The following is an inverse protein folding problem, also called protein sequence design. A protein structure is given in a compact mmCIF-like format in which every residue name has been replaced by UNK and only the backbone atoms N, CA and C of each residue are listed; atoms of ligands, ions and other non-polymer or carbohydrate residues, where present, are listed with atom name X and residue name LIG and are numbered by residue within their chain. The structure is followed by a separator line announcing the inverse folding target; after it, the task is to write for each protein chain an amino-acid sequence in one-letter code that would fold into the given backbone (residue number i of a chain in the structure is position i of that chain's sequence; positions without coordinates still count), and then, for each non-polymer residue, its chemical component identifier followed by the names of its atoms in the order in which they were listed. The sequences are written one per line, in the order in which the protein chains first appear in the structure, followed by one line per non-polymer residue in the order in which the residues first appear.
data_IF_384070438847
#
_entry.id   IF_384070438847
#
_cell.length_a   1.000
_cell.length_b   1.000
_cell.length_c   1.000
_cell.angle_alpha   90.00
_cell.angle_beta   90.00
_cell.angle_gamma   90.00
#
_symmetry.space_group_name_H-M   'P 1'
#
loop_
_entity.id
_entity.type
_entity.pdbx_description
1 polymer ?
#
# COMPACT_ATOMS: atom_id res chain seq x y z
N UNK A 1 -12.66 -18.51 21.94
CA UNK A 1 -12.59 -18.19 20.77
C UNK A 1 -10.94 -17.23 20.71
N UNK A 2 -10.08 -18.10 19.66
CA UNK A 2 -8.66 -17.58 19.37
C UNK A 2 -8.81 -16.02 18.63
N UNK A 3 -9.09 -15.22 19.38
CA UNK A 3 -9.10 -13.94 18.75
C UNK A 3 -7.78 -13.99 17.65
N UNK A 4 -7.87 -14.55 16.37
CA UNK A 4 -6.52 -13.74 15.18
C UNK A 4 -7.09 -12.16 15.27
N UNK A 5 -6.13 -11.39 15.86
CA UNK A 5 -5.90 -10.33 15.52
C UNK A 5 -5.29 -9.58 14.60
N UNK A 6 -6.21 -9.51 13.49
CA UNK A 6 -5.18 -9.41 11.70
C UNK A 6 -4.70 -7.81 11.73
N UNK A 7 -5.18 -6.99 13.42
CA UNK A 7 -5.24 -5.46 13.02
C UNK A 7 -3.09 -5.47 12.81
N UNK A 8 -2.83 -6.28 13.71
CA UNK A 8 -1.38 -6.95 13.98
C UNK A 8 -0.32 -7.19 12.51
N UNK A 9 -1.24 -8.09 11.92
CA UNK A 9 -0.66 -8.21 10.30
C UNK A 9 -1.11 -6.78 9.35
N UNK A 10 -2.34 -6.40 9.17
CA UNK A 10 -2.18 -5.30 8.20
C UNK A 10 -0.93 -4.27 8.75
N UNK A 11 -0.94 -3.91 10.00
CA UNK A 11 0.21 -3.21 10.58
C UNK A 11 1.88 -2.89 10.35
N UNK A 12 1.69 -4.46 10.58
CA UNK A 12 3.51 -5.06 9.57
C UNK A 12 3.51 -5.16 8.34
N UNK A 13 2.47 -4.84 7.33
CA UNK A 13 2.44 -5.50 6.18
C UNK A 13 2.35 -3.67 5.29
N UNK A 14 2.24 -2.87 6.15
CA UNK A 14 1.96 -1.34 5.93
C UNK A 14 3.41 -1.11 5.93
N UNK A 15 3.85 -1.27 7.44
CA UNK A 15 5.38 -1.10 7.58
C UNK A 15 6.28 -1.47 6.24
N UNK A 16 5.83 -2.64 6.44
CA UNK A 16 6.74 -3.49 4.81
C UNK A 16 6.92 -2.64 3.83
N UNK A 17 5.72 -2.72 3.21
CA UNK A 17 5.60 -1.44 1.94
C UNK A 17 5.72 -0.25 2.28
N UNK A 18 6.09 0.11 3.57
CA UNK A 18 6.52 2.00 3.18
C UNK A 18 8.31 1.04 3.50
N UNK A 19 8.76 0.63 4.11
CA UNK A 19 10.38 0.06 3.94
C UNK A 19 10.64 -0.60 2.48
N UNK A 20 9.65 -0.74 1.59
CA UNK A 20 10.00 -1.30 0.13
C UNK A 20 9.71 -0.18 -0.26
N UNK A 21 9.09 0.89 -0.15
CA UNK A 21 9.39 1.95 -0.87
C UNK A 21 10.13 3.24 -0.74
N UNK A 22 10.68 3.52 0.51
CA UNK A 22 11.31 4.06 1.01
C UNK A 22 13.10 3.53 0.60
N UNK A 23 13.20 2.18 0.39
CA UNK A 23 14.05 2.00 -0.45
C UNK A 23 14.16 1.19 -1.74
N UNK A 24 13.08 1.92 -2.53
CA UNK A 24 13.11 1.96 -3.96
C UNK A 24 12.48 0.54 -4.92
N UNK A 25 12.43 0.19 -3.99
CA UNK A 25 11.67 -1.67 -4.56
C UNK A 25 10.37 -1.29 -4.81
N UNK A 26 9.30 -0.79 -4.43
CA UNK A 26 7.99 -0.27 -4.83
C UNK A 26 7.73 1.25 -5.33
N UNK A 27 7.27 1.37 -5.94
CA UNK A 27 6.37 2.63 -5.92
C UNK A 27 5.31 3.12 -5.74
N UNK A 28 4.63 4.60 -5.47
CA UNK A 28 3.55 4.71 -5.05
C UNK A 28 2.92 3.97 -6.18
N UNK A 29 3.05 3.23 -7.32
CA UNK A 29 2.13 3.26 -8.34
C UNK A 29 1.88 1.62 -7.99
N UNK A 30 2.49 0.70 -7.30
CA UNK A 30 2.23 -0.57 -6.68
C UNK A 30 1.78 -0.37 -5.65
N UNK A 31 1.74 0.67 -4.44
CA UNK A 31 1.05 0.96 -3.66
C UNK A 31 -0.48 1.14 -3.88
N UNK A 32 -0.83 1.86 -5.13
CA UNK A 32 -2.08 2.40 -5.68
C UNK A 32 -2.73 0.41 -6.05
N UNK A 33 -1.76 -0.32 -6.51
CA UNK A 33 -2.16 -1.38 -6.89
C UNK A 33 -2.84 -2.66 -5.79
N UNK A 34 -2.13 -2.40 -4.81
CA UNK A 34 -2.71 -2.78 -3.62
C UNK A 34 -4.21 -2.37 -2.96
N UNK A 35 -4.13 -1.18 -3.40
CA UNK A 35 -5.64 -0.44 -2.69
C UNK A 35 -6.59 -0.81 -3.78
N UNK A 36 -6.20 -0.87 -5.00
CA UNK A 36 -7.41 -1.11 -6.32
C UNK A 36 -7.79 -2.77 -6.21
N UNK A 37 -6.96 -3.72 -5.27
CA UNK A 37 -7.24 -4.61 -4.94
C UNK A 37 -7.65 -5.13 -3.56
N UNK A 38 -8.07 -3.84 -2.98
CA UNK A 38 -8.70 -3.88 -1.95
C UNK A 38 -7.96 -4.45 -0.42
N UNK A 39 -6.86 -4.87 -0.69
CA UNK A 39 -5.56 -4.87 0.27
C UNK A 39 -5.13 -3.96 1.49
N UNK A 40 -5.45 -2.72 0.64
CA UNK A 40 -5.38 -1.98 1.80
C UNK A 40 -6.38 -0.54 1.20
N UNK A 41 -6.85 0.44 2.38
CA UNK A 41 -8.19 0.91 1.58
C UNK A 41 -6.89 2.37 1.63
N UNK A 42 -7.71 3.75 1.26
CA UNK A 42 -7.49 5.11 0.58
C UNK A 42 -6.36 5.58 2.27
N UNK A 43 -6.80 5.06 3.21
CA UNK A 43 -6.03 5.75 4.44
C UNK A 43 -4.71 4.59 4.49
N UNK A 44 -4.78 3.64 4.23
CA UNK A 44 -3.70 3.21 4.07
C UNK A 44 -2.90 3.16 3.14
N UNK A 45 -2.83 3.76 1.65
CA UNK A 45 -1.69 4.41 1.27
C UNK A 45 -1.58 5.93 1.89
N UNK A 46 -1.90 6.62 2.32
CA UNK A 46 -1.59 7.82 2.83
C UNK A 46 -0.76 7.15 4.00
N UNK A 47 -0.76 6.56 4.85
CA UNK A 47 -0.19 5.83 5.93
C UNK A 47 1.18 5.08 5.09
N UNK A 48 1.18 4.80 3.73
CA UNK A 48 2.32 4.18 3.46
C UNK A 48 3.50 5.51 2.52
N UNK A 49 2.64 5.65 1.80
CA UNK A 49 3.27 6.81 0.78
C UNK A 49 3.27 8.32 1.51
N UNK A 50 2.43 8.66 2.44
CA UNK A 50 1.91 10.06 3.22
C UNK A 50 1.20 11.00 1.92
N UNK A 51 0.99 10.68 0.80
CA UNK A 51 0.31 11.19 -0.11
C UNK A 51 -1.08 10.31 -0.06
N UNK A 52 -2.43 11.10 -0.30
CA UNK A 52 -3.45 11.23 -0.66
C UNK A 52 -3.99 10.32 -1.84
N UNK A 53 -4.79 9.44 -1.53
CA UNK A 53 -5.13 8.11 -2.72
C UNK A 53 -6.27 8.98 -3.85
N UNK A 54 -5.61 8.92 -5.47
CA UNK A 54 -6.28 9.31 -6.49
C UNK A 54 -6.66 8.37 -7.49
N UNK A 55 -8.11 7.96 -7.49
CA UNK A 55 -8.07 7.29 -8.36
C UNK A 55 -8.27 7.43 -9.73
N UNK A 56 -7.60 6.74 -10.29
CA UNK A 56 -7.47 7.15 -12.03
C UNK A 56 -5.65 7.55 -12.11
N UNK A 57 -5.04 7.93 -11.24
CA UNK A 57 -3.34 8.69 -11.51
C UNK A 57 -2.57 8.23 -12.15
N UNK A 58 -2.65 6.66 -11.41
CA UNK A 58 -1.69 5.29 -11.20
C UNK A 58 -1.46 4.02 -12.63
N UNK A 59 -1.99 4.96 -13.38
CA UNK A 59 -1.93 4.32 -14.92
C UNK A 59 -1.15 5.29 -15.64
N UNK A 60 0.38 4.78 -15.23
CA UNK A 60 2.19 5.36 -16.30
C UNK A 60 3.20 4.33 -15.71
N UNK A 61 3.45 3.17 -15.58
CA UNK A 61 4.41 2.55 -16.30
C UNK A 61 4.47 1.01 -16.25
N UNK A 62 3.29 0.66 -17.24
CA UNK A 62 3.79 -0.98 -17.92
C UNK A 62 5.89 -0.60 -18.19
N UNK A 63 6.60 -1.37 -17.27
CA UNK A 63 7.68 -1.28 -17.60
C UNK A 63 7.97 -1.88 -19.19
N UNK A 64 8.69 -1.37 -19.70
CA UNK A 64 9.30 -2.17 -21.09
C UNK A 64 10.39 -2.79 -21.03
#
# INVERSE_FOLDING_TARGET
MFDFDFSSIYSNLESLCKSSLDNGYFTDNTIAGFVQQGTFDADGYKRITGDDYVAGDQNTVANG
#
